data_IF_703775356887
#
_entry.id   IF_703775356887
#
_cell.length_a   1.000
_cell.length_b   1.000
_cell.length_c   1.000
_cell.angle_alpha   90.00
_cell.angle_beta   90.00
_cell.angle_gamma   90.00
#
_symmetry.space_group_name_H-M   'P 1'
#
loop_
_entity.id
_entity.type
_entity.pdbx_description
1 polymer ?
#
# COMPACT_ATOMS: atom_id res chain seq x y z
N UNK A 1 4.65 -13.34 2.38
CA UNK A 1 3.58 -12.19 2.21
C UNK A 1 3.49 -11.38 0.86
N UNK A 2 5.26 -10.47 0.92
CA UNK A 2 5.01 -9.83 0.05
C UNK A 2 4.41 -10.28 -1.71
N UNK A 3 4.10 -11.38 -2.18
CA UNK A 3 4.02 -11.97 -3.53
C UNK A 3 2.34 -12.34 -3.48
N UNK A 4 1.81 -11.99 -2.26
CA UNK A 4 0.28 -11.82 -1.84
C UNK A 4 -0.08 -10.56 -2.06
N UNK A 5 0.56 -9.83 -1.80
CA UNK A 5 0.14 -7.84 -2.04
C UNK A 5 0.19 -8.21 -3.86
N UNK A 6 0.84 -8.47 -4.16
CA UNK A 6 0.74 -8.15 -6.14
C UNK A 6 -0.47 -9.15 -6.59
N UNK A 7 -0.60 -10.27 -6.12
CA UNK A 7 -1.53 -10.84 -6.89
C UNK A 7 -2.60 -10.16 -7.33
N UNK A 8 -3.40 -9.29 -6.11
CA UNK A 8 -4.75 -8.54 -6.36
C UNK A 8 -4.52 -7.57 -7.31
N UNK A 9 -3.73 -6.38 -7.38
CA UNK A 9 -3.98 -5.86 -9.05
C UNK A 9 -3.60 -6.36 -10.24
N UNK A 10 -3.03 -7.92 -9.97
CA UNK A 10 -2.92 -8.26 -11.65
C UNK A 10 -4.04 -9.26 -11.77
N UNK A 11 -4.63 -9.78 -10.75
CA UNK A 11 -6.23 -10.17 -10.66
C UNK A 11 -7.06 -9.24 -11.19
N UNK A 12 -6.83 -7.79 -10.70
CA UNK A 12 -8.41 -6.93 -10.92
C UNK A 12 -7.70 -6.08 -12.62
N UNK A 13 -6.61 -5.77 -12.57
CA UNK A 13 -6.35 -5.96 -13.79
C UNK A 13 -7.17 -6.84 -15.06
N UNK A 14 -6.64 -8.08 -14.79
CA UNK A 14 -7.26 -9.02 -15.84
C UNK A 14 -8.70 -9.37 -15.56
N UNK A 15 -9.49 -9.03 -14.61
CA UNK A 15 -10.83 -9.58 -14.64
C UNK A 15 -11.23 -7.91 -15.50
N UNK A 16 -10.76 -6.90 -15.27
CA UNK A 16 -11.17 -5.80 -16.16
C UNK A 16 -11.20 -5.51 -17.64
N UNK A 17 -10.03 -6.54 -18.12
CA UNK A 17 -9.82 -7.16 -19.50
C UNK A 17 -10.32 -7.77 -19.90
N UNK A 18 -10.61 -8.50 -19.17
CA UNK A 18 -11.51 -9.93 -19.74
C UNK A 18 -13.17 -9.87 -19.78
N UNK A 19 -13.49 -9.11 -18.73
CA UNK A 19 -14.36 -8.86 -18.80
C UNK A 19 -15.36 -10.04 -17.62
N UNK A 20 -14.17 -10.86 -17.21
CA UNK A 20 -14.81 -12.22 -16.50
C UNK A 20 -15.08 -12.09 -15.24
N UNK A 21 -16.70 -11.75 -14.82
CA UNK A 21 -17.13 -11.65 -13.58
C UNK A 21 -16.70 -12.81 -12.19
N UNK A 22 -16.07 -13.96 -12.92
CA UNK A 22 -15.40 -14.86 -11.84
C UNK A 22 -14.06 -14.57 -11.53
N UNK A 23 -13.50 -14.03 -12.22
CA UNK A 23 -11.80 -13.03 -12.01
C UNK A 23 -12.18 -12.03 -10.83
N UNK A 24 -13.09 -11.33 -11.10
CA UNK A 24 -13.43 -10.05 -10.50
C UNK A 24 -13.84 -10.55 -9.38
N UNK A 25 -14.84 -11.85 -9.12
CA UNK A 25 -15.12 -12.40 -7.76
C UNK A 25 -13.34 -12.59 -6.90
N UNK A 26 -12.56 -13.71 -7.65
CA UNK A 26 -11.46 -13.68 -7.36
C UNK A 26 -10.77 -12.97 -6.49
N UNK A 27 -9.78 -11.72 -7.30
CA UNK A 27 -9.64 -10.91 -7.21
C UNK A 27 -10.22 -10.05 -5.82
N UNK A 28 -11.34 -10.08 -5.59
CA UNK A 28 -11.87 -9.86 -4.54
C UNK A 28 -11.84 -10.46 -3.12
N UNK A 29 -12.34 -11.76 -3.15
CA UNK A 29 -11.92 -12.84 -2.36
C UNK A 29 -10.70 -13.00 -2.29
N UNK A 30 -9.46 -12.78 -3.24
CA UNK A 30 -7.65 -12.35 -2.82
C UNK A 30 -7.54 -10.95 -1.88
N UNK A 31 -8.27 -10.00 -2.15
CA UNK A 31 -8.13 -9.06 -1.38
C UNK A 31 -8.57 -9.24 0.24
N UNK A 32 -9.49 -9.96 0.47
CA UNK A 32 -10.46 -10.42 1.73
C UNK A 32 -9.03 -11.20 2.68
N UNK A 33 -8.92 -12.04 1.46
CA UNK A 33 -7.85 -13.27 2.03
C UNK A 33 -6.85 -12.46 2.64
N UNK A 34 -6.12 -11.20 1.64
CA UNK A 34 -5.05 -10.46 2.24
C UNK A 34 -5.78 -9.83 4.05
N UNK A 35 -6.66 -9.32 3.34
CA UNK A 35 -7.46 -8.47 4.99
C UNK A 35 -7.09 -8.77 6.15
N UNK A 36 -7.53 -10.57 5.97
CA UNK A 36 -7.99 -11.22 7.23
C UNK A 36 -6.92 -12.24 7.25
N UNK A 37 -5.51 -12.44 6.12
CA UNK A 37 -4.17 -12.93 6.41
C UNK A 37 -3.64 -12.83 7.71
N UNK A 38 -3.23 -11.63 8.77
CA UNK A 38 -3.05 -11.44 9.90
C UNK A 38 -3.46 -12.36 10.85
N UNK A 39 -5.19 -12.76 11.17
CA UNK A 39 -5.71 -13.50 12.00
C UNK A 39 -5.74 -15.19 11.82
N UNK A 40 -5.49 -15.51 9.87
CA UNK A 40 -5.86 -16.75 9.73
C UNK A 40 -4.16 -17.11 10.53
N UNK A 41 -2.81 -16.18 9.94
CA UNK A 41 -1.80 -16.76 10.78
C UNK A 41 -2.03 -17.06 12.36
N UNK A 42 -2.64 -16.45 12.91
CA UNK A 42 -2.97 -16.61 14.01
C UNK A 42 -3.72 -18.03 14.56
N UNK A 43 -4.07 -18.66 13.16
CA UNK A 43 -5.21 -19.67 13.50
C UNK A 43 -6.44 -19.31 14.19
N UNK A 44 -6.80 -18.00 13.89
CA UNK A 44 -8.29 -17.62 14.82
C UNK A 44 -9.39 -18.34 13.53
N UNK A 45 -10.34 -19.64 14.18
CA UNK A 45 -10.99 -19.73 13.23
C UNK A 45 -12.24 -19.01 12.80
N UNK A 46 -12.40 -17.94 13.42
CA UNK A 46 -13.33 -17.12 13.06
C UNK A 46 -12.66 -16.41 11.78
N UNK A 47 -11.74 -16.45 11.16
CA UNK A 47 -11.32 -15.79 10.12
C UNK A 47 -11.28 -16.32 8.79
N UNK A 48 -11.40 -17.88 8.64
CA UNK A 48 -11.58 -18.39 7.26
C UNK A 48 -13.30 -18.74 7.72
N UNK A 49 -14.26 -18.29 8.64
CA UNK A 49 -15.66 -18.16 8.50
C UNK A 49 -15.57 -17.15 7.86
N UNK A 50 -15.31 -15.80 8.49
CA UNK A 50 -15.45 -14.61 7.61
C UNK A 50 -14.97 -14.55 6.08
N UNK A 51 -13.99 -15.46 5.95
CA UNK A 51 -13.08 -15.68 4.72
C UNK A 51 -14.86 -16.10 3.60
N UNK A 52 -15.16 -17.20 4.10
CA UNK A 52 -16.06 -18.27 3.59
C UNK A 52 -17.34 -17.53 3.20
N UNK A 53 -18.04 -16.47 4.44
CA UNK A 53 -19.58 -15.89 4.20
C UNK A 53 -18.65 -14.30 3.95
N UNK A 54 -17.80 -13.65 3.73
CA UNK A 54 -17.50 -12.89 2.94
C UNK A 54 -17.31 -13.17 1.18
N UNK A 55 -16.62 -13.90 0.84
CA UNK A 55 -16.80 -14.58 -0.49
C UNK A 55 -18.13 -15.22 -1.20
N UNK A 56 -18.87 -16.07 -0.42
CA UNK A 56 -20.44 -15.89 -0.85
C UNK A 56 -21.37 -14.75 -0.92
N UNK A 57 -21.00 -13.67 -0.05
CA UNK A 57 -21.83 -12.69 0.18
C UNK A 57 -21.09 -11.55 -1.21
N UNK A 58 -19.57 -11.83 -1.40
CA UNK A 58 -19.67 -11.29 -3.15
C UNK A 58 -19.96 -11.67 -4.18
N UNK A 59 -20.59 -13.01 -4.10
CA UNK A 59 -20.54 -13.68 -5.24
C UNK A 59 -21.83 -13.35 -5.86
N UNK A 60 -23.11 -12.55 -5.48
CA UNK A 60 -24.20 -11.79 -5.66
C UNK A 60 -24.20 -10.38 -6.53
N UNK A 61 -23.78 -9.70 -6.00
CA UNK A 61 -23.18 -8.67 -6.89
C UNK A 61 -22.39 -8.51 -7.68
N UNK A 62 -20.80 -9.32 -7.63
CA UNK A 62 -19.80 -9.39 -8.53
C UNK A 62 -20.97 -10.09 -9.96
N UNK A 63 -21.62 -11.22 -9.79
CA UNK A 63 -22.79 -11.91 -10.50
C UNK A 63 -24.03 -11.15 -11.36
N UNK A 64 -23.99 -10.05 -10.64
CA UNK A 64 -24.58 -9.29 -10.97
C UNK A 64 -24.23 -7.66 -11.49
N UNK A 65 -22.70 -8.10 -12.27
CA UNK A 65 -22.24 -7.38 -13.06
C UNK A 65 -21.70 -5.93 -12.45
N UNK A 66 -21.73 -5.52 -10.62
CA UNK A 66 -21.68 -4.45 -9.84
C UNK A 66 -20.30 -5.16 -8.95
N UNK A 67 -19.44 -5.85 -9.58
CA UNK A 67 -18.11 -6.10 -8.89
C UNK A 67 -17.43 -4.94 -8.85
N UNK A 68 -17.17 -4.31 -10.18
CA UNK A 68 -16.59 -2.89 -10.63
C UNK A 68 -16.35 -2.32 -9.78
N UNK A 69 -17.72 -1.86 -9.12
CA UNK A 69 -17.69 -0.78 -8.57
C UNK A 69 -16.57 -0.87 -7.18
N UNK A 70 -16.82 -2.55 -6.65
CA UNK A 70 -15.68 -2.26 -5.32
C UNK A 70 -14.40 -2.73 -5.91
N UNK A 71 -13.79 -3.40 -7.16
CA UNK A 71 -12.72 -3.08 -7.30
C UNK A 71 -12.03 -1.52 -7.25
N UNK A 72 -13.12 -0.23 -7.50
CA UNK A 72 -12.68 0.51 -7.34
C UNK A 72 -12.19 1.32 -6.12
N UNK A 73 -12.41 0.69 -5.27
CA UNK A 73 -12.31 0.79 -3.71
C UNK A 73 -10.67 0.97 -3.28
N UNK A 74 -9.92 -0.03 -3.85
CA UNK A 74 -8.82 -0.12 -2.76
C UNK A 74 -7.93 1.12 -3.61
N UNK A 75 -7.57 1.15 -4.83
CA UNK A 75 -6.72 2.29 -5.58
C UNK A 75 -6.86 3.47 -5.35
N UNK A 76 -8.14 3.41 -4.12
CA UNK A 76 -8.48 4.86 -3.74
C UNK A 76 -8.07 5.07 -2.66
N UNK A 77 -8.90 4.30 -1.79
CA UNK A 77 -9.10 4.02 -0.45
C UNK A 77 -7.33 4.27 0.39
N UNK A 78 -6.56 3.10 -0.22
CA UNK A 78 -5.23 3.18 0.44
C UNK A 78 -4.37 3.60 0.26
N UNK A 79 -4.14 4.84 -0.96
CA UNK A 79 -3.50 5.74 -0.77
C UNK A 79 -4.01 7.46 -0.38
N UNK A 80 -5.46 7.43 -0.27
CA UNK A 80 -6.08 7.92 0.93
C UNK A 80 -5.91 7.68 2.22
N UNK A 81 -5.77 6.76 2.64
CA UNK A 81 -5.21 6.05 4.06
C UNK A 81 -3.91 6.38 4.26
N UNK A 82 -2.73 6.24 3.62
CA UNK A 82 -1.82 6.16 3.73
C UNK A 82 -1.54 8.00 3.66
N UNK A 83 -1.69 8.95 2.52
CA UNK A 83 -1.81 10.27 2.35
C UNK A 83 -2.33 11.04 4.08
N UNK A 84 -3.54 10.33 4.48
CA UNK A 84 -4.42 10.79 5.88
C UNK A 84 -2.33 10.38 6.75
N UNK A 85 -2.39 9.40 7.03
CA UNK A 85 -1.29 9.12 7.93
C UNK A 85 0.09 9.85 8.11
N UNK A 86 0.42 10.06 6.68
CA UNK A 86 1.85 11.25 6.41
C UNK A 86 1.27 12.66 6.95
N UNK A 87 0.32 12.89 6.39
CA UNK A 87 -0.19 14.46 6.92
C UNK A 87 -0.48 14.36 8.40
N UNK A 88 -0.87 13.63 8.59
CA UNK A 88 -1.33 13.76 10.45
C UNK A 88 0.10 14.04 11.24
N UNK A 89 1.37 13.11 10.81
CA UNK A 89 2.54 12.91 11.37
C UNK A 89 3.28 14.39 10.90
N UNK A 90 2.94 15.00 9.80
CA UNK A 90 3.68 16.59 9.32
C UNK A 90 3.11 17.46 10.37
N UNK A 91 2.07 17.35 11.56
CA UNK A 91 1.33 18.39 12.35
C UNK A 91 2.64 18.71 12.89
N UNK A 92 2.15 20.29 13.23
CA UNK A 92 3.31 21.24 14.23
C UNK A 92 3.14 20.21 15.23
N UNK A 93 4.68 19.83 15.90
CA UNK A 93 4.63 19.28 17.76
C UNK A 93 4.87 18.09 17.39
N UNK A 94 4.17 17.26 16.05
CA UNK A 94 4.89 15.33 16.36
C UNK A 94 5.86 15.25 15.50
N UNK A 95 6.58 14.25 15.60
CA UNK A 95 7.50 13.64 14.77
C UNK A 95 7.75 12.95 13.69
N UNK A 96 7.68 13.35 12.30
CA UNK A 96 7.33 12.68 11.08
C UNK A 96 7.46 11.27 10.89
N UNK A 97 6.09 10.66 10.43
CA UNK A 97 6.65 9.28 10.21
C UNK A 97 7.76 8.56 10.19
N UNK A 98 8.52 9.00 9.11
CA UNK A 98 9.27 8.44 8.31
C UNK A 98 11.20 8.96 9.62
N UNK A 99 10.53 9.99 10.08
CA UNK A 99 11.62 10.40 11.31
C UNK A 99 11.59 9.13 12.32
N UNK A 100 10.27 9.15 12.80
CA UNK A 100 9.59 7.98 13.71
C UNK A 100 10.41 6.62 13.52
N UNK A 101 10.05 5.67 11.90
CA UNK A 101 10.84 4.86 12.14
C UNK A 101 12.12 4.97 11.98
N UNK A 102 13.31 5.80 11.80
CA UNK A 102 14.09 6.08 11.09
C UNK A 102 14.80 6.00 12.84
N UNK A 103 14.48 6.75 13.67
CA UNK A 103 14.77 6.82 15.05
C UNK A 103 15.06 5.22 15.80
N UNK A 104 13.73 4.83 15.66
CA UNK A 104 13.27 3.26 15.75
C UNK A 104 14.54 2.00 15.20
N UNK A 105 15.31 2.56 14.52
CA UNK A 105 16.10 1.77 13.77
C UNK A 105 17.66 2.29 13.60
N UNK A 106 17.92 3.43 14.31
CA UNK A 106 19.32 3.93 14.26
C UNK A 106 19.59 3.38 15.85
N UNK A 107 21.04 2.73 16.30
CA UNK A 107 21.54 2.18 17.48
C UNK A 107 21.77 3.67 17.95
N UNK A 108 22.05 4.22 18.55
CA UNK A 108 22.59 5.82 19.30
C UNK A 108 21.77 7.25 18.99
N UNK A 109 22.56 8.47 19.38
CA UNK A 109 21.73 9.84 19.14
C UNK A 109 21.46 9.70 17.73
N UNK A 110 20.31 10.17 17.53
CA UNK A 110 19.96 10.44 15.64
C UNK A 110 20.50 11.67 15.28
N UNK A 111 20.94 11.91 14.37
CA UNK A 111 21.87 13.17 13.73
C UNK A 111 20.76 14.29 13.49
N UNK A 112 21.06 15.53 13.43
CA UNK A 112 19.79 16.64 12.97
C UNK A 112 19.66 16.89 11.84
N UNK A 113 21.01 16.24 11.11
CA UNK A 113 20.79 16.44 9.19
C UNK A 113 19.92 15.01 8.86
N UNK A 114 20.19 14.10 9.59
CA UNK A 114 18.86 13.04 8.81
C UNK A 114 17.11 13.13 9.22
N UNK A 115 17.34 14.01 10.83
CA UNK A 115 15.87 14.54 11.46
C UNK A 115 15.31 15.27 9.76
N UNK A 116 16.49 16.11 9.02
CA UNK A 116 15.40 17.14 7.89
C UNK A 116 15.39 16.74 7.02
N UNK A 117 16.44 15.61 6.51
CA UNK A 117 15.62 15.02 5.46
C UNK A 117 14.80 13.60 5.42
N UNK A 118 15.01 12.82 6.37
CA UNK A 118 13.36 11.88 6.83
C UNK A 118 11.57 13.25 6.86
N UNK A 119 11.78 14.13 7.28
CA UNK A 119 10.39 14.66 7.75
C UNK A 119 10.37 15.40 5.66
N UNK A 120 11.36 15.29 5.08
CA UNK A 120 11.30 16.32 3.47
C UNK A 120 10.97 14.37 2.53
N UNK A 121 11.52 13.38 2.98
CA UNK A 121 10.90 12.21 3.16
C UNK A 121 9.09 11.28 2.94
N UNK A 122 8.82 12.00 4.15
CA UNK A 122 8.05 12.11 4.56
C UNK A 122 6.42 13.13 3.70
N UNK A 123 7.59 14.00 3.37
CA UNK A 123 6.79 15.20 2.58
C UNK A 123 6.25 14.44 1.38
N UNK A 124 7.28 13.80 0.77
CA UNK A 124 7.61 13.17 -0.11
C UNK A 124 6.21 12.31 -0.66
N UNK A 125 6.35 11.23 0.53
CA UNK A 125 5.45 10.28 0.36
C UNK A 125 4.07 10.40 0.72
N UNK A 126 3.92 11.98 1.14
CA UNK A 126 2.64 12.46 1.29
C UNK A 126 1.94 13.37 0.15
N UNK A 127 2.79 13.56 -0.79
CA UNK A 127 2.94 14.08 -1.85
C UNK A 127 2.00 13.04 -3.28
N UNK A 128 3.31 12.27 -3.09
CA UNK A 128 2.99 10.59 -3.62
C UNK A 128 1.49 10.19 -3.42
N UNK A 129 1.06 9.72 -2.14
CA UNK A 129 0.18 9.39 -1.77
C UNK A 129 -1.10 10.67 -2.21
N UNK A 130 -1.32 11.70 -2.66
CA UNK A 130 -1.83 12.63 -2.80
C UNK A 130 -2.44 12.35 -4.16
N UNK A 131 -0.99 12.83 -5.00
CA UNK A 131 -1.26 12.11 -6.18
C UNK A 131 -2.30 10.58 -6.87
N UNK A 132 -1.24 9.62 -5.93
CA UNK A 132 -2.15 8.44 -6.61
C UNK A 132 -3.57 8.73 -5.90
N UNK A 133 -4.37 8.98 -5.21
CA UNK A 133 -5.35 9.40 -4.82
C UNK A 133 -6.34 9.80 -5.55
N UNK A 134 -5.87 11.14 -6.11
CA UNK A 134 -6.56 12.02 -7.08
C UNK A 134 -6.56 11.52 -8.24
N UNK A 135 -5.47 10.74 -8.96
CA UNK A 135 -5.44 10.13 -10.26
C UNK A 135 -6.57 8.94 -10.76
N UNK A 136 -6.46 7.56 -9.21
CA UNK A 136 -7.07 6.97 -8.83
C UNK A 136 -8.96 7.63 -8.86
N UNK A 137 -9.12 8.70 -8.21
CA UNK A 137 -10.53 9.08 -7.98
C UNK A 137 -11.05 9.45 -9.84
N UNK A 138 -9.63 10.40 -10.48
CA UNK A 138 -10.45 10.91 -11.88
C UNK A 138 -10.44 9.69 -12.66
N UNK A 139 -9.42 8.86 -12.73
CA UNK A 139 -9.41 8.13 -13.66
C UNK A 139 -10.97 6.98 -13.45
N UNK A 140 -11.41 7.00 -12.20
CA UNK A 140 -12.29 6.55 -12.05
C UNK A 140 -13.59 6.59 -12.34
N UNK A 141 -13.88 8.37 -12.50
CA UNK A 141 -14.93 8.91 -13.27
C UNK A 141 -15.03 9.49 -14.34
N UNK A 142 -13.70 9.45 -15.20
CA UNK A 142 -13.68 10.48 -16.42
C UNK A 142 -13.32 9.09 -17.73
N UNK A 143 -12.35 8.20 -17.39
CA UNK A 143 -11.38 7.07 -17.98
C UNK A 143 -12.18 5.86 -18.03
N UNK A 144 -11.95 5.07 -19.23
CA UNK A 144 -12.79 4.00 -19.46
C UNK A 144 -11.96 2.93 -18.42
N UNK A 145 -13.14 1.71 -17.84
CA UNK A 145 -12.48 1.12 -16.93
C UNK A 145 -11.02 0.30 -17.34
N UNK A 146 -10.89 -0.19 -18.49
CA UNK A 146 -9.43 -0.59 -18.97
C UNK A 146 -8.36 0.62 -18.52
N UNK A 147 -8.44 1.84 -18.78
CA UNK A 147 -7.07 2.39 -18.66
C UNK A 147 -7.24 2.63 -17.30
N UNK A 148 -8.43 3.23 -16.96
CA UNK A 148 -8.63 3.45 -15.19
C UNK A 148 -7.36 1.66 -14.41
N UNK A 149 -7.91 1.03 -14.87
CA UNK A 149 -7.09 -0.53 -14.85
C UNK A 149 -5.97 -0.58 -14.60
N UNK A 150 -5.20 -0.05 -16.30
CA UNK A 150 -4.10 0.07 -15.98
C UNK A 150 -2.93 0.77 -15.31
N UNK A 151 -4.11 2.14 -15.06
CA UNK A 151 -3.10 2.78 -14.06
C UNK A 151 -3.09 2.79 -13.01
N UNK A 152 -4.55 2.63 -12.42
CA UNK A 152 -4.33 2.13 -11.16
C UNK A 152 -3.73 0.78 -10.25
N UNK A 153 -3.74 -0.22 -11.36
CA UNK A 153 -3.23 -1.46 -11.04
C UNK A 153 -1.57 -2.34 -11.73
N UNK A 154 -1.25 -1.24 -12.27
CA UNK A 154 -0.21 -1.77 -13.02
C UNK A 154 1.06 -0.44 -12.85
N UNK A 155 0.75 1.03 -13.59
CA UNK A 155 1.38 2.29 -13.46
C UNK A 155 1.55 2.99 -11.83
N UNK A 156 0.56 3.07 -11.08
CA UNK A 156 1.14 3.30 -9.65
C UNK A 156 2.09 2.25 -8.89
N UNK A 157 1.74 1.09 -9.19
CA UNK A 157 3.00 0.40 -8.84
C UNK A 157 4.23 0.39 -9.30
N UNK A 158 4.63 0.93 -10.19
CA UNK A 158 5.82 1.28 -11.45
C UNK A 158 6.24 2.59 -10.37
N UNK A 159 4.79 3.70 -10.51
CA UNK A 159 5.93 4.85 -9.70
C UNK A 159 5.98 4.94 -8.18
N UNK A 160 5.56 4.00 -7.70
CA UNK A 160 5.46 3.60 -6.03
C UNK A 160 6.93 2.54 -6.34
N UNK A 161 6.75 1.75 -6.79
CA UNK A 161 8.84 1.58 -6.80
C UNK A 161 9.53 2.12 -7.37
N UNK A 162 9.71 2.75 -8.61
CA UNK A 162 10.39 4.32 -9.24
C UNK A 162 10.86 5.38 -7.72
N UNK A 163 9.86 5.66 -7.44
CA UNK A 163 9.93 6.97 -5.74
C UNK A 163 10.59 5.60 -4.69
N UNK A 164 10.87 4.86 -4.62
CA UNK A 164 11.12 3.89 -3.50
C UNK A 164 12.63 3.74 -4.21
N UNK A 165 12.56 3.28 -5.00
CA UNK A 165 14.32 3.12 -6.09
C UNK A 165 15.02 4.38 -5.87
N UNK A 166 14.46 5.33 -6.04
CA UNK A 166 15.13 6.93 -6.06
C UNK A 166 15.20 7.52 -4.96
N UNK A 167 14.38 7.18 -3.58
CA UNK A 167 14.81 7.76 -2.80
C UNK A 167 15.51 6.84 -1.73
N UNK A 168 16.07 5.91 -1.68
CA UNK A 168 17.23 4.54 -1.39
C UNK A 168 17.68 5.38 -2.29
N UNK A 169 18.45 5.41 -3.47
CA UNK A 169 19.61 5.58 -4.12
C UNK A 169 19.86 6.87 -3.66
N UNK A 170 19.25 7.80 -3.84
CA UNK A 170 19.75 9.00 -2.74
C UNK A 170 20.00 9.52 -1.83
N UNK A 171 19.05 8.23 -0.76
CA UNK A 171 19.99 7.92 0.65
C UNK A 171 21.59 7.98 1.00
N UNK A 172 21.12 6.58 -0.37
CA UNK A 172 22.70 5.87 -0.07
C UNK A 172 23.75 6.88 -0.84
N UNK A 173 23.97 7.27 -2.02
CA UNK A 173 24.34 8.75 -2.04
C UNK A 173 24.99 9.74 -0.77
N UNK A 174 24.11 10.63 -0.54
CA UNK A 174 23.97 11.54 -0.01
C UNK A 174 24.32 11.19 1.77
N UNK A 175 23.92 10.21 2.23
CA UNK A 175 24.01 9.87 3.57
C UNK A 175 24.71 8.60 3.70
N UNK A 176 25.52 8.19 2.81
CA UNK A 176 26.03 6.82 2.59
C UNK A 176 27.33 6.26 3.61
N UNK A 177 27.89 7.84 4.56
CA UNK A 177 28.94 7.48 5.74
C UNK A 177 28.33 7.41 6.97
N UNK A 178 26.66 7.39 7.22
CA UNK A 178 26.26 6.67 8.18
C UNK A 178 25.75 4.98 8.20
N UNK A 179 26.47 4.13 8.89
CA UNK A 179 25.78 2.99 9.23
C UNK A 179 24.70 2.75 8.24
N UNK A 180 24.27 1.88 7.62
CA UNK A 180 23.08 2.12 6.76
C UNK A 180 23.26 0.19 6.99
N UNK A 181 21.91 -0.30 7.83
CA UNK A 181 21.54 -1.19 8.19
C UNK A 181 20.99 -1.93 6.11
N UNK A 182 21.62 -2.69 6.18
CA UNK A 182 21.44 -3.37 4.49
C UNK A 182 19.72 -3.69 4.34
N UNK A 183 19.21 -3.36 3.12
CA UNK A 183 17.66 -3.23 2.40
C UNK A 183 17.01 -4.59 3.11
N UNK A 184 17.96 -5.48 3.32
CA UNK A 184 16.96 -6.68 3.66
C UNK A 184 16.74 -6.69 5.40
N UNK A 185 18.20 -5.87 6.11
CA UNK A 185 17.82 -5.77 7.62
C UNK A 185 17.14 -5.27 7.33
N UNK A 186 16.66 -4.30 6.72
CA UNK A 186 15.62 -3.29 6.84
C UNK A 186 14.26 -3.14 7.34
N UNK A 187 14.12 -4.64 5.90
CA UNK A 187 12.64 -5.05 5.36
C UNK A 187 12.69 -5.92 6.98
N UNK A 188 13.58 -6.84 7.06
CA UNK A 188 13.58 -7.69 8.32
C UNK A 188 13.25 -7.13 9.64
N UNK A 189 13.83 -5.91 9.98
CA UNK A 189 13.60 -5.36 11.39
C UNK A 189 12.12 -4.75 11.14
N UNK A 190 11.78 -3.64 10.22
CA UNK A 190 10.37 -3.33 9.64
C UNK A 190 9.34 -4.55 10.00
N UNK A 191 9.43 -5.53 9.12
CA UNK A 191 8.67 -6.71 9.98
C UNK A 191 8.67 -7.30 11.63
N UNK A 192 9.17 -6.84 11.90
CA UNK A 192 9.43 -7.06 13.55
C UNK A 192 8.97 -6.01 14.39
N UNK A 193 8.92 -4.86 14.14
CA UNK A 193 8.23 -3.42 14.94
C UNK A 193 6.70 -4.55 14.97
N UNK A 194 6.00 -4.58 15.66
CA UNK A 194 4.97 -4.41 15.83
C UNK A 194 4.68 -3.34 16.57
N UNK A 195 3.97 -2.73 15.53
CA UNK A 195 3.94 -0.98 16.08
C UNK A 195 2.69 -1.03 17.45
N UNK A 196 3.07 -0.78 18.57
CA UNK A 196 2.18 -0.38 19.62
C UNK A 196 1.62 0.87 19.20
N UNK A 197 0.41 0.67 18.84
CA UNK A 197 -0.95 1.45 18.69
C UNK A 197 -1.33 1.88 20.11
#
# INVERSE_FOLDING_TARGET
MFWLGLGYPLLAHLAVVTHDRRIEWLALVWLLGIALSGAMMQRRPWAWGALLAGSALLWWPVMAGKGLYALYVPPAAIPAALFMLFALSLRAGEVPLVTRIAILMHDGPFPDDLVVYTRHVTQLWCAVCAALFVSAVTLALFASPALWSLMTNVIHYVVLGAVFVFEYGYRRWRYGHYEHSGLLQYLRRLMRIRLKV
#
